data_IF_039357955857
#
_entry.id   IF_039357955857
#
_cell.length_a   1.000
_cell.length_b   1.000
_cell.length_c   1.000
_cell.angle_alpha   90.00
_cell.angle_beta   90.00
_cell.angle_gamma   90.00
#
_symmetry.space_group_name_H-M   'P 1'
#
loop_
_entity.id
_entity.type
_entity.pdbx_description
1 polymer ?
#
# COMPACT_ATOMS: atom_id res chain seq x y z
N UNK A 1 56.02 -42.70 7.37
CA UNK A 1 54.84 -42.98 7.08
C UNK A 1 53.87 -41.74 7.38
N UNK A 2 54.21 -40.85 6.29
CA UNK A 2 53.97 -40.06 4.86
C UNK A 2 52.57 -41.04 4.61
N UNK A 3 52.14 -40.35 3.66
CA UNK A 3 52.88 -39.35 2.64
C UNK A 3 51.59 -38.44 2.40
N UNK A 4 51.73 -37.10 2.22
CA UNK A 4 51.00 -36.17 1.46
C UNK A 4 51.48 -35.86 0.37
N UNK A 5 50.59 -36.06 -0.82
CA UNK A 5 50.92 -34.32 -2.05
C UNK A 5 49.48 -34.28 -2.74
N UNK A 6 49.42 -33.51 -3.25
CA UNK A 6 48.34 -32.64 -4.48
C UNK A 6 49.79 -32.59 -5.90
N UNK A 7 49.72 -32.25 -6.45
CA UNK A 7 48.01 -32.06 -7.38
C UNK A 7 48.46 -32.25 -8.55
N UNK A 8 48.06 -32.62 -10.03
CA UNK A 8 48.19 -32.92 -11.35
C UNK A 8 47.16 -32.24 -12.40
N UNK A 9 46.58 -31.19 -13.55
CA UNK A 9 46.91 -30.63 -14.83
C UNK A 9 48.16 -30.68 -15.42
N UNK A 10 48.19 -30.59 -16.70
CA UNK A 10 48.39 -29.56 -17.73
C UNK A 10 47.94 -30.39 -19.19
N UNK A 11 47.72 -29.21 -20.18
CA UNK A 11 48.02 -28.94 -21.46
C UNK A 11 47.56 -30.09 -22.57
N UNK A 12 46.94 -29.68 -23.33
CA UNK A 12 47.06 -28.33 -24.22
C UNK A 12 47.00 -28.74 -25.45
N UNK A 13 46.25 -28.02 -26.70
CA UNK A 13 47.11 -28.33 -28.34
C UNK A 13 45.58 -28.22 -28.78
N UNK A 14 45.10 -26.54 -29.14
CA UNK A 14 46.04 -26.48 -30.65
C UNK A 14 45.04 -26.46 -31.95
N UNK A 15 44.57 -26.42 -32.96
CA UNK A 15 44.56 -24.33 -33.26
C UNK A 15 44.03 -24.21 -34.82
N UNK A 16 43.69 -22.96 -34.96
CA UNK A 16 43.59 -22.27 -36.13
C UNK A 16 42.37 -22.27 -36.89
N UNK A 17 41.46 -21.74 -37.94
CA UNK A 17 41.60 -20.14 -37.77
C UNK A 17 40.47 -19.68 -38.69
N UNK A 18 40.84 -18.30 -38.61
CA UNK A 18 40.07 -17.08 -39.69
C UNK A 18 40.44 -16.73 -40.41
N UNK A 19 40.19 -15.82 -41.39
CA UNK A 19 39.12 -15.39 -41.88
C UNK A 19 39.43 -15.14 -43.12
N UNK A 20 37.79 -14.50 -43.52
CA UNK A 20 37.56 -14.37 -45.22
C UNK A 20 36.08 -13.52 -45.77
N UNK A 21 36.42 -12.54 -45.76
CA UNK A 21 35.30 -11.34 -45.86
C UNK A 21 35.13 -11.32 -47.24
N UNK A 22 33.65 -10.93 -47.71
CA UNK A 22 33.67 -9.63 -49.04
C UNK A 22 31.76 -9.24 -48.48
N UNK A 23 31.89 -7.99 -49.22
CA UNK A 23 31.00 -6.64 -49.41
C UNK A 23 29.81 -7.51 -50.09
N UNK A 24 28.21 -6.86 -49.49
CA UNK A 24 28.00 -5.81 -51.04
C UNK A 24 26.37 -5.30 -50.29
N UNK A 25 26.61 -4.23 -50.53
CA UNK A 25 25.48 -2.93 -50.44
C UNK A 25 24.43 -3.36 -51.13
N UNK A 26 23.32 -2.76 -50.32
CA UNK A 26 22.39 -2.00 -51.49
C UNK A 26 21.21 -1.65 -50.61
N UNK A 27 21.05 -0.10 -50.36
CA UNK A 27 19.58 0.58 -50.41
C UNK A 27 18.74 1.04 -49.46
N UNK A 28 18.56 1.70 -48.85
CA UNK A 28 17.23 2.31 -48.17
C UNK A 28 16.60 2.95 -50.11
N UNK A 29 15.56 3.35 -49.58
CA UNK A 29 14.67 3.92 -50.03
C UNK A 29 13.11 4.06 -49.62
N UNK A 30 12.70 5.08 -48.74
CA UNK A 30 11.48 5.75 -49.08
C UNK A 30 10.99 6.59 -50.14
N UNK A 31 9.81 6.41 -50.23
CA UNK A 31 8.83 7.79 -51.34
C UNK A 31 8.24 8.24 -49.98
N UNK A 32 8.22 9.78 -50.23
CA UNK A 32 7.46 10.87 -49.94
C UNK A 32 6.23 11.18 -50.52
N UNK A 33 4.96 11.51 -49.78
CA UNK A 33 3.49 11.73 -50.38
C UNK A 33 3.80 13.24 -49.83
N UNK A 34 2.99 13.96 -51.37
CA UNK A 34 2.95 15.31 -51.74
C UNK A 34 1.52 15.48 -51.62
N UNK A 35 1.76 17.03 -50.52
CA UNK A 35 1.33 18.24 -50.32
C UNK A 35 0.91 18.44 -51.94
N UNK A 36 -0.55 19.21 -52.34
CA UNK A 36 -1.07 20.49 -52.85
C UNK A 36 -2.03 21.03 -52.65
N UNK A 37 -2.19 22.11 -52.73
CA UNK A 37 -3.79 23.19 -52.19
C UNK A 37 -4.43 23.59 -53.07
N UNK A 38 -5.63 24.08 -52.68
CA UNK A 38 -6.48 24.68 -53.67
C UNK A 38 -7.86 24.32 -53.44
N UNK A 39 -8.78 25.68 -53.04
CA UNK A 39 -10.06 26.02 -52.63
C UNK A 39 -11.29 26.02 -53.15
N UNK A 40 -12.10 26.00 -52.62
CA UNK A 40 -13.87 26.37 -53.19
C UNK A 40 -14.76 26.31 -52.07
N UNK A 41 -14.98 27.33 -51.66
CA UNK A 41 -16.39 27.94 -51.20
C UNK A 41 -17.83 27.83 -51.93
N UNK A 42 -18.93 27.53 -52.07
CA UNK A 42 -19.93 28.72 -51.69
C UNK A 42 -20.91 28.54 -50.95
N UNK A 43 -21.52 29.61 -50.32
CA UNK A 43 -22.52 29.78 -50.18
C UNK A 43 -23.88 29.49 -49.42
N UNK A 44 -24.46 29.67 -48.26
CA UNK A 44 -25.57 29.70 -47.36
C UNK A 44 -26.51 28.95 -48.12
N UNK A 45 -27.32 28.26 -47.19
CA UNK A 45 -28.33 27.54 -47.31
C UNK A 45 -28.56 27.75 -45.62
N UNK A 46 -30.05 28.09 -45.06
CA UNK A 46 -30.51 28.16 -44.05
C UNK A 46 -30.80 26.86 -42.98
N UNK A 47 -30.50 26.67 -41.90
CA UNK A 47 -30.48 25.94 -40.71
C UNK A 47 -32.20 25.98 -40.23
N UNK A 48 -33.00 24.73 -40.73
CA UNK A 48 -34.45 24.82 -40.29
C UNK A 48 -34.16 24.35 -38.83
N UNK A 49 -35.08 24.49 -38.12
CA UNK A 49 -35.76 23.86 -36.35
C UNK A 49 -35.46 23.08 -36.64
N UNK A 50 -34.85 21.90 -35.77
CA UNK A 50 -35.94 20.46 -35.48
C UNK A 50 -36.17 20.67 -33.93
N UNK A 51 -37.08 19.78 -33.59
CA UNK A 51 -37.42 19.73 -32.42
C UNK A 51 -37.01 18.49 -31.99
N UNK A 52 -36.40 18.81 -30.22
CA UNK A 52 -35.96 18.02 -28.87
C UNK A 52 -36.81 16.21 -28.97
N UNK A 53 -36.07 15.28 -28.85
CA UNK A 53 -36.64 14.13 -28.52
C UNK A 53 -37.22 13.76 -27.26
N UNK A 54 -38.72 13.28 -27.77
CA UNK A 54 -39.46 12.98 -26.79
C UNK A 54 -39.42 12.04 -25.92
N UNK A 55 -39.57 12.46 -24.73
CA UNK A 55 -39.59 11.36 -23.45
C UNK A 55 -40.70 10.34 -23.38
N UNK A 56 -40.10 9.17 -23.38
CA UNK A 56 -40.93 7.94 -23.65
C UNK A 56 -41.07 7.33 -22.31
N UNK A 57 -42.23 7.25 -21.59
CA UNK A 57 -42.42 7.42 -20.12
C UNK A 57 -42.23 5.56 -19.81
N UNK A 58 -41.23 5.09 -19.14
CA UNK A 58 -40.92 4.03 -18.79
C UNK A 58 -42.29 3.46 -17.27
N UNK A 59 -42.75 2.76 -18.09
CA UNK A 59 -43.45 1.59 -16.97
C UNK A 59 -43.01 1.10 -15.83
N UNK A 60 -43.82 1.40 -14.94
CA UNK A 60 -42.52 1.07 -13.51
C UNK A 60 -43.09 -0.24 -13.30
N UNK A 61 -42.35 -1.18 -13.29
CA UNK A 61 -42.28 -2.47 -12.69
C UNK A 61 -41.33 -2.58 -10.95
N UNK A 62 -42.58 -2.06 -10.17
CA UNK A 62 -42.04 -2.39 -8.84
C UNK A 62 -40.97 -3.45 -8.72
N UNK A 63 -39.93 -3.22 -8.60
CA UNK A 63 -38.07 -3.96 -8.54
C UNK A 63 -38.30 -4.41 -6.73
N UNK A 64 -38.77 -5.55 -6.44
CA UNK A 64 -38.54 -6.15 -5.39
C UNK A 64 -37.23 -5.61 -4.79
N UNK A 65 -37.27 -4.29 -3.75
CA UNK A 65 -35.90 -4.45 -3.09
C UNK A 65 -35.97 -5.41 -1.94
N UNK A 66 -34.84 -6.62 -2.84
CA UNK A 66 -34.81 -7.73 -1.53
C UNK A 66 -34.25 -6.70 -0.85
N UNK A 67 -34.33 -7.67 0.81
CA UNK A 67 -33.83 -7.08 2.36
C UNK A 67 -31.84 -7.73 2.03
N UNK A 68 -31.90 -8.18 0.80
CA UNK A 68 -29.98 -9.11 0.95
C UNK A 68 -29.59 -8.11 0.73
N UNK A 69 -29.54 -6.77 -0.03
CA UNK A 69 -28.60 -5.77 0.10
C UNK A 69 -28.54 -4.75 1.25
N UNK A 70 -29.31 -4.89 2.60
CA UNK A 70 -29.52 -3.89 3.49
C UNK A 70 -28.31 -4.98 4.35
N UNK A 71 -29.03 -6.08 4.45
CA UNK A 71 -28.28 -7.07 5.81
C UNK A 71 -26.66 -6.61 5.14
N UNK A 72 -26.41 -7.09 4.24
CA UNK A 72 -24.70 -6.75 3.61
C UNK A 72 -24.09 -5.66 4.19
N UNK A 73 -24.70 -4.39 3.79
CA UNK A 73 -24.17 -2.96 3.87
C UNK A 73 -24.24 -3.03 5.61
N UNK A 74 -24.99 -3.10 6.42
CA UNK A 74 -25.24 -3.01 7.72
C UNK A 74 -24.16 -3.76 8.49
N UNK A 75 -23.80 -5.48 7.92
CA UNK A 75 -23.37 -6.40 8.61
C UNK A 75 -22.35 -6.59 7.76
N UNK A 76 -21.14 -6.90 7.51
CA UNK A 76 -19.80 -7.16 7.10
C UNK A 76 -19.31 -8.39 7.05
N UNK A 77 -19.97 -8.72 8.03
CA UNK A 77 -19.62 -10.25 8.66
C UNK A 77 -20.52 -11.03 8.09
N UNK A 78 -22.16 -10.83 7.50
CA UNK A 78 -22.65 -11.63 7.00
C UNK A 78 -22.33 -11.09 5.29
N UNK A 79 -22.00 -10.35 4.86
CA UNK A 79 -21.93 -10.32 3.49
C UNK A 79 -20.29 -11.12 3.02
N UNK A 80 -19.44 -11.02 4.26
CA UNK A 80 -18.51 -12.31 4.20
C UNK A 80 -18.93 -13.57 4.18
N UNK A 81 -19.64 -14.10 4.82
CA UNK A 81 -20.34 -15.47 4.83
C UNK A 81 -20.59 -15.79 3.55
N UNK A 82 -22.04 -15.18 3.51
CA UNK A 82 -22.66 -15.46 2.38
C UNK A 82 -22.69 -15.12 0.78
N UNK A 83 -21.66 -13.85 0.89
CA UNK A 83 -21.62 -13.40 -0.92
C UNK A 83 -19.99 -13.90 -0.91
N UNK A 84 -19.00 -13.86 -0.33
CA UNK A 84 -17.66 -14.14 -0.35
C UNK A 84 -17.34 -15.88 -0.13
N UNK A 85 -18.11 -16.36 0.49
CA UNK A 85 -18.27 -17.67 1.22
C UNK A 85 -17.05 -17.78 2.46
N UNK A 86 -16.69 -16.89 2.93
CA UNK A 86 -15.55 -16.70 3.75
C UNK A 86 -15.96 -17.02 5.17
N UNK A 87 -15.75 -17.62 6.22
CA UNK A 87 -16.41 -17.81 7.39
C UNK A 87 -14.68 -17.21 8.10
N UNK A 88 -15.22 -15.99 8.98
CA UNK A 88 -13.67 -15.27 9.58
C UNK A 88 -13.88 -16.06 11.14
N UNK A 89 -11.86 -15.96 11.15
CA UNK A 89 -12.07 -15.80 12.66
C UNK A 89 -12.55 -15.03 13.62
N UNK A 90 -12.62 -15.12 14.76
CA UNK A 90 -12.84 -14.57 15.62
C UNK A 90 -12.79 -12.84 15.83
N UNK A 91 -11.11 -12.99 15.57
CA UNK A 91 -10.55 -11.29 15.29
C UNK A 91 -10.81 -10.83 14.20
N UNK A 92 -10.97 -11.93 12.92
CA UNK A 92 -11.40 -10.95 11.72
C UNK A 92 -13.06 -10.49 11.75
N UNK A 93 -14.00 -10.56 12.54
CA UNK A 93 -15.02 -10.64 12.97
C UNK A 93 -14.90 -8.67 13.61
N UNK A 94 -14.23 -8.88 14.47
CA UNK A 94 -13.83 -7.70 15.28
C UNK A 94 -13.70 -6.58 14.42
N UNK A 95 -12.51 -6.97 13.34
CA UNK A 95 -11.85 -6.21 12.11
C UNK A 95 -13.14 -5.44 11.23
N UNK A 96 -13.75 -6.67 10.66
CA UNK A 96 -14.77 -6.47 9.72
C UNK A 96 -16.39 -5.53 10.41
N UNK A 97 -16.47 -5.97 11.85
CA UNK A 97 -17.17 -4.92 12.74
C UNK A 97 -16.66 -3.98 13.11
N UNK A 98 -15.58 -3.24 13.20
CA UNK A 98 -15.08 -2.27 14.04
C UNK A 98 -15.27 -0.81 13.45
N UNK A 99 -16.08 0.14 14.03
CA UNK A 99 -16.04 1.51 14.02
C UNK A 99 -15.29 2.15 13.76
N UNK A 100 -14.05 1.84 14.19
CA UNK A 100 -12.71 2.41 14.41
C UNK A 100 -11.79 3.44 13.18
N UNK A 101 -11.80 4.76 12.95
CA UNK A 101 -11.32 4.71 11.67
C UNK A 101 -9.50 4.86 12.29
N UNK A 102 -9.18 4.35 13.01
CA UNK A 102 -7.76 3.66 13.25
C UNK A 102 -7.70 2.68 13.71
N UNK A 103 -6.81 1.70 13.05
CA UNK A 103 -7.44 0.55 13.00
C UNK A 103 -5.53 0.00 13.00
N UNK A 104 -4.98 -0.94 14.21
CA UNK A 104 -3.75 -1.21 14.00
C UNK A 104 -3.68 -3.16 14.14
N UNK A 105 -3.44 -3.75 12.82
CA UNK A 105 -3.22 -4.88 12.81
C UNK A 105 -1.60 -5.66 12.91
N UNK A 106 -1.32 -5.87 14.34
CA UNK A 106 0.04 -6.48 14.62
C UNK A 106 0.00 -8.12 14.80
N UNK A 107 -0.53 -8.80 13.14
CA UNK A 107 -1.00 -10.20 13.45
C UNK A 107 0.51 -10.91 12.46
N UNK A 108 0.61 -12.54 12.89
CA UNK A 108 1.73 -12.83 12.48
C UNK A 108 1.81 -13.45 10.64
N UNK A 109 2.64 -13.84 10.20
CA UNK A 109 2.09 -14.31 8.66
C UNK A 109 1.18 -15.23 8.56
N UNK A 110 0.49 -15.66 7.60
CA UNK A 110 -0.26 -16.32 7.63
C UNK A 110 -1.71 -16.75 8.53
N UNK A 111 -2.02 -15.21 9.11
CA UNK A 111 -2.86 -15.01 9.82
C UNK A 111 -4.47 -14.64 9.80
N UNK A 112 -4.29 -14.35 8.46
CA UNK A 112 -5.56 -13.72 7.40
C UNK A 112 -5.68 -12.17 7.11
N UNK A 113 -4.43 -11.43 7.78
CA UNK A 113 -5.09 -10.03 7.49
C UNK A 113 -4.88 -9.66 6.17
N UNK A 114 -4.22 -9.72 4.92
CA UNK A 114 -4.84 -9.38 3.88
C UNK A 114 -5.76 -9.69 3.05
N UNK A 115 -6.31 -11.00 4.10
CA UNK A 115 -7.40 -11.45 3.01
C UNK A 115 -9.01 -10.48 3.76
N UNK A 116 -8.58 -10.26 5.25
CA UNK A 116 -9.99 -9.91 6.17
C UNK A 116 -9.69 -8.13 5.39
N UNK A 117 -8.58 -7.45 5.35
CA UNK A 117 -8.41 -6.55 4.97
C UNK A 117 -9.27 -6.01 3.14
N UNK A 118 -8.78 -7.42 2.44
CA UNK A 118 -9.64 -7.12 1.21
C UNK A 118 -10.69 -7.19 1.03
N UNK A 119 -11.70 -7.79 2.34
CA UNK A 119 -12.87 -8.26 2.21
C UNK A 119 -13.38 -6.63 2.63
N UNK A 120 -12.56 -6.06 3.92
CA UNK A 120 -13.13 -4.33 4.25
C UNK A 120 -13.22 -3.30 2.82
N UNK A 121 -11.76 -3.72 2.06
CA UNK A 121 -11.73 -2.82 0.81
C UNK A 121 -13.03 -3.29 -0.12
N UNK A 122 -13.27 -4.53 -0.51
CA UNK A 122 -14.48 -4.49 -1.48
C UNK A 122 -15.86 -4.13 -0.66
N UNK A 123 -16.20 -4.38 0.27
CA UNK A 123 -17.39 -4.11 0.59
C UNK A 123 -17.55 -2.25 1.09
N UNK A 124 -16.61 -1.92 1.29
CA UNK A 124 -16.29 -0.51 1.48
C UNK A 124 -16.75 0.22 -0.09
N UNK A 125 -15.94 -0.22 -1.04
CA UNK A 125 -16.05 0.02 -2.08
C UNK A 125 -17.28 -0.44 -3.01
N UNK A 126 -18.08 -1.35 -2.64
CA UNK A 126 -19.26 -1.73 -3.13
C UNK A 126 -20.54 -1.53 -2.29
N UNK A 127 -20.20 -0.85 -0.98
CA UNK A 127 -21.55 -0.72 -0.23
C UNK A 127 -21.53 1.09 -0.09
N UNK A 128 -20.50 2.12 -0.07
CA UNK A 128 -20.15 3.07 -0.17
C UNK A 128 -20.07 3.62 -1.30
N UNK A 129 -20.62 4.30 -2.27
CA UNK A 129 -20.99 5.29 -3.54
C UNK A 129 -20.21 6.40 -3.69
N UNK A 130 -18.96 6.20 -4.55
CA UNK A 130 -18.09 7.38 -4.91
C UNK A 130 -16.74 7.17 -4.11
N UNK A 131 -16.72 5.84 -3.05
CA UNK A 131 -15.42 5.82 -2.10
C UNK A 131 -14.15 5.43 -3.30
N UNK A 132 -13.45 6.34 -2.58
CA UNK A 132 -11.84 5.89 -2.80
C UNK A 132 -11.17 5.10 -1.93
N UNK A 133 -10.42 3.99 -2.37
CA UNK A 133 -10.24 2.77 -1.32
C UNK A 133 -8.58 2.74 -1.83
N UNK A 134 -7.35 2.91 -1.47
CA UNK A 134 -6.01 3.07 -1.35
C UNK A 134 -5.59 2.06 -0.68
N UNK A 135 -4.81 0.64 -1.53
CA UNK A 135 -4.04 -0.13 -0.95
C UNK A 135 -2.55 -0.20 -1.40
N UNK A 136 -2.03 0.06 -0.60
CA UNK A 136 -0.54 0.47 0.13
C UNK A 136 0.45 -0.73 0.47
N UNK A 137 1.51 -0.73 -0.26
CA UNK A 137 2.63 -1.73 0.49
C UNK A 137 3.69 -0.94 0.04
N UNK A 138 4.88 -1.71 0.50
CA UNK A 138 6.37 -1.47 0.23
C UNK A 138 6.72 -1.05 -1.26
N UNK A 139 6.42 -2.21 -1.68
CA UNK A 139 6.69 -2.62 -3.19
C UNK A 139 4.97 -2.23 -4.39
N UNK A 140 5.35 -2.17 -5.49
CA UNK A 140 3.88 -2.34 -6.33
C UNK A 140 3.72 -3.70 -6.62
N UNK A 141 4.54 -4.89 -6.56
CA UNK A 141 4.28 -5.95 -6.35
C UNK A 141 3.39 -6.37 -5.19
N UNK A 142 3.66 -6.09 -4.31
CA UNK A 142 2.96 -6.27 -2.72
C UNK A 142 1.30 -5.82 -2.71
N UNK A 143 1.38 -4.82 -3.20
CA UNK A 143 0.16 -3.77 -3.02
C UNK A 143 -0.91 -4.38 -4.33
N UNK A 144 0.17 -5.08 -5.39
CA UNK A 144 -1.19 -5.62 -6.25
C UNK A 144 -1.19 -6.82 -6.04
N UNK A 145 -0.64 -8.04 -4.77
CA UNK A 145 -1.19 -9.19 -4.24
C UNK A 145 -2.67 -8.67 -3.05
N UNK A 146 -2.13 -7.75 -3.04
CA UNK A 146 -3.50 -7.89 -2.30
C UNK A 146 -4.86 -7.02 -2.77
N UNK A 147 -4.78 -6.14 -4.34
CA UNK A 147 -5.77 -5.76 -4.92
C UNK A 147 -5.75 -7.27 -6.11
N UNK A 148 -5.15 -8.15 -6.28
CA UNK A 148 -5.92 -9.67 -6.54
C UNK A 148 -6.80 -10.27 -5.35
N UNK A 149 -6.89 -9.72 -4.28
CA UNK A 149 -7.50 -10.46 -3.05
C UNK A 149 -8.82 -9.99 -3.67
N UNK A 150 -9.18 -8.45 -3.47
CA UNK A 150 -9.80 -8.08 -3.61
C UNK A 150 -10.90 -8.19 -4.80
N UNK A 151 -9.79 -8.00 -6.00
CA UNK A 151 -10.59 -8.80 -7.47
C UNK A 151 -11.48 -10.42 -7.21
N UNK A 152 -10.37 -11.16 -6.28
CA UNK A 152 -11.12 -12.45 -6.33
C UNK A 152 -12.14 -12.69 -5.77
N UNK A 153 -12.18 -11.44 -5.04
CA UNK A 153 -13.55 -11.75 -3.93
C UNK A 153 -14.85 -10.79 -4.60
N UNK A 154 -14.21 -9.82 -5.61
CA UNK A 154 -15.09 -9.14 -6.69
C UNK A 154 -16.05 -10.21 -7.54
N UNK A 155 -14.91 -10.75 -8.14
CA UNK A 155 -15.29 -11.42 -9.26
C UNK A 155 -16.45 -12.42 -9.40
N UNK A 156 -16.80 -13.57 -8.31
CA UNK A 156 -17.62 -14.41 -8.08
C UNK A 156 -19.06 -13.89 -7.24
N UNK A 157 -19.20 -12.74 -7.67
CA UNK A 157 -20.23 -11.60 -6.54
C UNK A 157 -21.71 -12.24 -7.35
N UNK A 158 -22.54 -12.51 -6.94
CA UNK A 158 -23.82 -12.50 -7.37
C UNK A 158 -24.48 -11.72 -8.10
N UNK A 159 -24.29 -10.07 -7.01
CA UNK A 159 -25.10 -9.25 -7.74
C UNK A 159 -23.64 -8.19 -8.38
N UNK A 160 -22.50 -8.83 -8.81
CA UNK A 160 -21.39 -8.17 -8.99
C UNK A 160 -21.81 -6.55 -9.78
N UNK A 161 -21.06 -5.46 -9.65
CA UNK A 161 -21.29 -4.34 -9.63
C UNK A 161 -20.26 -4.38 -10.99
N UNK A 162 -20.98 -3.41 -12.22
CA UNK A 162 -20.38 -3.38 -13.42
C UNK A 162 -18.89 -2.46 -13.12
N UNK A 163 -18.07 -3.24 -14.26
CA UNK A 163 -16.64 -2.04 -13.91
C UNK A 163 -16.73 -1.22 -14.98
N UNK A 164 -16.34 -0.11 -14.47
CA UNK A 164 -16.46 1.23 -15.32
C UNK A 164 -14.79 1.25 -16.22
N UNK A 165 -13.64 1.04 -14.78
CA UNK A 165 -12.26 1.06 -15.40
C UNK A 165 -12.59 -0.56 -14.54
N UNK A 166 -11.23 -1.53 -15.55
CA UNK A 166 -10.52 -2.52 -15.06
C UNK A 166 -8.87 -2.94 -15.35
N UNK A 167 -7.91 -2.24 -14.45
CA UNK A 167 -6.86 -2.55 -15.07
C UNK A 167 -5.58 -3.35 -13.93
N UNK A 168 -4.74 -3.84 -14.24
CA UNK A 168 -3.79 -4.73 -13.08
C UNK A 168 -3.43 -4.02 -11.75
N UNK A 169 -4.09 -2.52 -11.98
CA UNK A 169 -3.53 -1.89 -10.59
C UNK A 169 -4.96 -1.21 -10.20
N UNK A 170 -5.95 -1.44 -10.87
CA UNK A 170 -7.22 -0.81 -10.19
C UNK A 170 -8.37 -1.07 -10.90
N UNK A 171 -9.52 -0.83 -10.15
CA UNK A 171 -11.07 -1.01 -11.01
C UNK A 171 -11.77 0.04 -10.65
N UNK A 172 -12.91 0.46 -10.93
CA UNK A 172 -13.65 1.58 -10.61
C UNK A 172 -15.00 0.91 -10.98
N UNK A 173 -16.08 0.89 -10.33
CA UNK A 173 -17.73 0.71 -10.21
C UNK A 173 -18.11 1.60 -10.81
N UNK A 174 -19.56 1.30 -11.95
CA UNK A 174 -20.72 2.01 -11.41
C UNK A 174 -21.00 2.85 -10.67
N UNK A 175 -21.14 2.69 -9.75
CA UNK A 175 -21.14 3.17 -8.59
C UNK A 175 -20.55 4.63 -8.08
N UNK A 176 -19.62 4.85 -9.28
CA UNK A 176 -18.60 6.02 -8.75
C UNK A 176 -17.01 5.01 -7.58
N UNK A 177 -16.82 4.42 -7.09
CA UNK A 177 -16.48 4.02 -5.93
C UNK A 177 -14.85 3.37 -7.03
N UNK A 178 -13.98 3.28 -6.34
CA UNK A 178 -12.35 3.11 -7.23
C UNK A 178 -11.62 2.48 -5.88
N UNK A 179 -10.75 1.32 -6.48
CA UNK A 179 -10.19 0.76 -5.34
C UNK A 179 -8.50 0.64 -6.57
N UNK A 180 -7.50 1.54 -5.61
CA UNK A 180 -6.30 1.36 -6.61
C UNK A 180 -5.24 0.96 -5.67
N UNK A 181 -4.05 0.24 -6.22
CA UNK A 181 -3.17 -0.46 -5.54
C UNK A 181 -1.98 0.82 -5.73
N UNK A 182 -1.18 1.06 -4.81
CA UNK A 182 -0.17 2.17 -4.98
C UNK A 182 1.15 1.26 -4.11
N UNK A 183 2.56 1.57 -4.99
CA UNK A 183 3.63 1.54 -4.13
C UNK A 183 4.23 2.30 -3.25
N UNK A 184 4.94 1.95 -1.84
CA UNK A 184 5.08 2.55 -0.90
C UNK A 184 6.63 4.07 -0.68
N UNK A 185 5.66 4.22 -1.85
CA UNK A 185 6.12 6.08 -2.39
C UNK A 185 5.92 7.18 -2.48
N UNK A 186 5.86 8.40 -1.74
CA UNK A 186 5.19 9.61 -1.50
C UNK A 186 4.90 10.07 -3.11
N UNK A 187 5.47 10.13 -3.90
CA UNK A 187 5.40 10.65 -5.17
C UNK A 187 4.00 9.59 -6.05
N UNK A 188 4.02 8.63 -5.07
CA UNK A 188 2.58 7.90 -6.13
C UNK A 188 1.23 8.04 -5.38
N UNK A 189 1.20 8.55 -4.01
CA UNK A 189 -0.24 8.83 -3.21
C UNK A 189 -0.80 10.30 -3.06
N UNK A 190 0.74 11.24 -3.45
CA UNK A 190 0.08 12.80 -3.75
C UNK A 190 -1.07 13.09 -4.01
N UNK A 191 -1.18 12.22 -5.64
CA UNK A 191 -2.10 12.89 -6.62
C UNK A 191 -3.60 12.20 -5.94
N UNK A 192 -3.95 11.98 -5.27
CA UNK A 192 -5.04 10.80 -4.89
C UNK A 192 -5.86 12.07 -3.59
N UNK A 193 -6.78 12.45 -2.91
CA UNK A 193 -7.49 13.17 -2.08
C UNK A 193 -8.58 12.23 -1.28
N UNK A 194 -8.52 12.91 -0.43
CA UNK A 194 -9.99 12.66 0.44
C UNK A 194 -10.19 10.74 0.29
N UNK A 195 -9.34 9.87 0.46
CA UNK A 195 -9.67 8.69 0.38
C UNK A 195 -10.88 8.58 1.41
N UNK A 196 -11.68 6.88 1.61
CA UNK A 196 -12.61 7.27 2.48
C UNK A 196 -12.02 5.80 3.57
N UNK A 197 -10.64 4.82 2.73
CA UNK A 197 -9.91 4.57 3.45
C UNK A 197 -8.81 3.59 2.75
N UNK A 198 -7.97 4.08 3.38
CA UNK A 198 -6.48 3.56 2.84
C UNK A 198 -5.87 2.31 4.40
N UNK A 199 -5.63 1.15 3.63
CA UNK A 199 -4.87 0.32 3.91
C UNK A 199 -3.38 -0.26 3.54
N UNK A 200 -2.41 0.01 4.68
CA UNK A 200 -1.48 -0.13 4.41
C UNK A 200 -0.83 -1.59 5.05
N UNK A 201 -0.54 -2.50 3.74
CA UNK A 201 0.34 -3.39 4.36
C UNK A 201 2.01 -3.77 4.36
N UNK A 202 2.52 -4.48 5.35
CA UNK A 202 3.46 -4.39 5.88
C UNK A 202 4.07 -2.70 6.05
N UNK A 203 2.64 -2.16 6.84
CA UNK A 203 3.93 -0.73 7.50
C UNK A 203 4.57 -0.93 8.32
N UNK A 204 5.09 -1.88 9.07
CA UNK A 204 6.55 -1.36 9.61
C UNK A 204 7.61 -1.63 8.15
N UNK A 205 7.45 -2.12 6.95
CA UNK A 205 8.88 -1.38 6.09
C UNK A 205 8.25 -0.70 4.96
N UNK A 206 7.56 0.02 5.35
CA UNK A 206 6.99 1.29 4.58
C UNK A 206 7.59 2.75 4.94
N UNK A 207 7.94 3.35 4.17
CA UNK A 207 8.54 4.49 4.79
C UNK A 207 8.06 5.47 5.39
N UNK A 208 8.30 6.03 6.60
CA UNK A 208 7.82 7.46 7.60
C UNK A 208 7.13 8.12 6.59
N UNK A 209 7.45 8.22 5.47
CA UNK A 209 7.32 9.80 4.64
C UNK A 209 6.44 9.74 3.84
N UNK A 210 5.82 8.63 3.68
CA UNK A 210 4.64 7.91 2.74
C UNK A 210 3.41 8.00 4.06
N UNK A 211 3.38 7.34 5.05
CA UNK A 211 2.74 7.32 6.31
C UNK A 211 2.38 9.05 6.50
N UNK A 212 3.35 10.08 6.61
CA UNK A 212 3.10 10.89 6.80
C UNK A 212 2.19 11.82 5.48
N UNK A 213 2.17 11.47 4.55
CA UNK A 213 1.53 11.73 3.37
C UNK A 213 0.13 11.23 3.49
N UNK A 214 0.02 10.29 3.74
CA UNK A 214 -1.33 9.93 3.93
C UNK A 214 -2.23 10.47 5.05
N UNK A 215 -1.77 10.71 6.13
CA UNK A 215 -2.33 11.34 7.25
C UNK A 215 -3.36 12.26 6.98
N UNK A 216 -2.45 13.75 6.45
CA UNK A 216 -3.47 14.86 5.74
C UNK A 216 -4.47 14.41 5.08
N UNK A 217 -4.59 13.55 3.84
CA UNK A 217 -5.33 13.29 3.18
C UNK A 217 -6.77 12.50 3.78
N UNK A 218 -6.88 12.06 4.65
CA UNK A 218 -7.87 11.54 5.97
C UNK A 218 -8.77 12.76 6.56
N UNK A 219 -8.02 13.96 6.66
CA UNK A 219 -8.68 15.06 7.57
C UNK A 219 -9.84 15.57 6.75
N UNK A 220 -10.14 15.52 5.32
CA UNK A 220 -11.63 16.01 4.69
C UNK A 220 -11.91 15.04 5.02
N UNK A 221 -11.77 13.56 4.28
CA UNK A 221 -13.04 12.40 4.38
C UNK A 221 -13.54 12.09 5.42
N UNK A 222 -12.77 12.45 6.61
CA UNK A 222 -12.73 11.24 7.68
C UNK A 222 -12.76 10.11 7.73
N UNK A 223 -11.45 9.38 6.20
CA UNK A 223 -11.31 8.04 5.76
C UNK A 223 -10.62 7.47 7.27
N UNK A 224 -10.62 6.31 7.03
CA UNK A 224 -10.19 5.25 7.60
C UNK A 224 -9.10 4.66 7.05
N UNK A 225 -7.85 4.85 8.51
CA UNK A 225 -6.68 4.20 8.48
C UNK A 225 -6.44 2.68 8.72
N UNK A 226 -5.90 1.60 7.94
CA UNK A 226 -5.72 0.31 8.38
C UNK A 226 -4.37 0.26 8.30
N UNK A 227 -3.34 0.31 9.44
CA UNK A 227 -1.87 -0.28 9.27
C UNK A 227 -2.31 -1.56 9.53
N UNK A 228 -1.23 -2.74 8.83
CA UNK A 228 -0.97 -4.28 9.00
C UNK A 228 0.18 -4.90 8.98
N UNK A 229 0.65 -5.20 9.65
CA UNK A 229 2.64 -5.53 9.91
C UNK A 229 2.62 -6.33 10.80
N UNK A 230 3.79 -7.08 9.98
CA UNK A 230 4.59 -8.02 11.37
C UNK A 230 5.73 -6.88 12.19
N UNK A 231 6.06 -6.84 13.35
CA UNK A 231 7.06 -5.74 13.61
C UNK A 231 8.14 -6.16 12.74
N UNK A 232 9.04 -5.10 13.32
CA UNK A 232 10.03 -5.08 12.27
C UNK A 232 11.25 -4.06 13.11
N UNK A 233 11.56 -3.65 14.18
CA UNK A 233 12.41 -3.73 15.33
C UNK A 233 11.44 -2.79 15.75
N UNK A 234 12.51 -2.13 16.62
CA UNK A 234 11.68 -1.12 17.62
C UNK A 234 12.05 0.55 17.04
N UNK A 235 11.29 0.76 15.97
CA UNK A 235 11.11 1.65 14.97
C UNK A 235 9.98 2.06 13.96
N UNK A 236 10.06 3.42 13.56
CA UNK A 236 9.01 3.80 12.46
C UNK A 236 7.92 4.00 13.12
N UNK A 237 6.93 4.35 11.98
CA UNK A 237 5.43 4.86 12.78
C UNK A 237 4.82 3.64 12.76
N UNK A 238 4.84 2.63 12.37
CA UNK A 238 3.79 1.21 12.93
C UNK A 238 4.20 1.21 14.25
N UNK A 239 5.50 1.24 14.89
CA UNK A 239 5.98 0.78 16.17
C UNK A 239 5.71 2.05 16.77
N UNK A 240 5.34 3.22 16.31
CA UNK A 240 5.10 4.49 16.90
C UNK A 240 3.59 4.38 17.34
N UNK A 241 3.28 4.19 16.41
CA UNK A 241 1.43 4.17 16.55
C UNK A 241 1.07 2.75 17.29
N UNK A 242 1.99 1.43 17.69
CA UNK A 242 1.36 0.64 18.28
C UNK A 242 2.31 0.99 19.92
N UNK A 243 2.92 1.42 20.08
CA UNK A 243 3.08 1.88 21.81
C UNK A 243 2.62 3.13 21.91
N UNK A 244 2.77 4.23 20.97
CA UNK A 244 2.38 5.46 21.47
C UNK A 244 1.37 6.33 21.06
N UNK A 245 0.31 5.58 19.94
CA UNK A 245 -0.98 6.06 19.59
C UNK A 245 -1.35 5.96 20.63
N UNK A 246 -2.34 6.92 20.89
CA UNK A 246 -3.48 7.15 21.88
C UNK A 246 -4.64 6.21 21.73
N UNK A 247 -5.69 6.68 22.81
CA UNK A 247 -6.80 5.78 22.65
C UNK A 247 -7.88 5.42 21.12
N UNK A 248 -7.13 7.00 20.41
CA UNK A 248 -7.47 6.52 18.78
C UNK A 248 -7.45 5.41 18.04
N UNK A 249 -6.84 4.50 18.51
CA UNK A 249 -6.25 3.56 17.56
C UNK A 249 -6.63 1.92 18.51
N UNK A 250 -7.42 1.65 17.72
CA UNK A 250 -7.81 0.10 17.91
C UNK A 250 -6.63 -0.24 17.59
N UNK A 251 -6.65 -1.65 18.35
CA UNK A 251 -5.16 -2.62 18.43
C UNK A 251 -5.64 -4.00 18.37
N UNK A 252 -5.22 -4.67 16.73
CA UNK A 252 -5.31 -6.28 17.28
C UNK A 252 -4.23 -6.83 17.18
N UNK A 253 -3.72 -7.57 18.10
CA UNK A 253 -2.53 -8.56 18.13
C UNK A 253 -2.92 -9.84 18.01
N UNK A 254 -2.42 -10.47 16.72
CA UNK A 254 -2.77 -12.30 16.41
C UNK A 254 -0.98 -12.99 16.61
N UNK A 255 -0.91 -12.92 17.27
CA UNK A 255 0.54 -14.14 17.07
C UNK A 255 0.31 -15.59 16.64
N UNK A 256 1.38 -16.07 15.86
CA UNK A 256 1.09 -17.25 15.35
C UNK A 256 0.50 -18.40 16.10
N UNK A 257 0.35 -18.65 17.42
CA UNK A 257 0.04 -19.28 18.22
C UNK A 257 -2.25 -19.23 18.22
N UNK A 258 -2.20 -18.11 17.99
CA UNK A 258 -3.71 -17.66 18.22
C UNK A 258 -4.42 -18.04 17.04
N UNK A 259 -3.54 -18.40 15.92
CA UNK A 259 -3.25 -18.77 14.31
C UNK A 259 -4.49 -20.70 14.34
N UNK A 260 -5.60 -20.85 14.20
CA UNK A 260 -5.49 -22.16 13.87
C UNK A 260 -4.98 -23.02 13.04
N UNK A 261 -4.79 -22.32 12.06
CA UNK A 261 -3.84 -22.65 10.77
C UNK A 261 -2.67 -23.41 10.57
N UNK A 262 -1.89 -23.04 11.77
CA UNK A 262 -0.89 -22.47 12.16
C UNK A 262 -0.16 -23.98 13.16
N UNK A 263 0.11 -25.48 13.50
CA UNK A 263 0.18 -25.85 14.26
C UNK A 263 1.17 -25.90 15.25
N UNK A 264 1.00 -26.17 16.87
CA UNK A 264 2.05 -25.78 17.69
C UNK A 264 3.32 -27.33 17.61
N UNK A 265 3.61 -28.01 16.69
CA UNK A 265 4.72 -28.59 16.32
C UNK A 265 5.43 -27.75 15.38
N UNK A 266 4.63 -27.57 13.88
CA UNK A 266 5.79 -26.31 13.45
C UNK A 266 6.17 -25.11 14.11
N UNK A 267 5.34 -24.53 14.82
CA UNK A 267 6.16 -23.34 15.72
C UNK A 267 7.22 -23.40 16.43
N UNK A 268 7.79 -24.81 16.89
CA UNK A 268 8.35 -25.47 17.90
C UNK A 268 9.08 -25.77 16.83
N UNK A 269 9.31 -26.45 15.75
CA UNK A 269 10.39 -26.16 14.60
C UNK A 269 10.63 -25.25 13.96
N UNK A 270 10.49 -24.30 13.81
CA UNK A 270 10.88 -22.62 13.73
C UNK A 270 10.89 -22.29 14.80
N UNK A 271 10.92 -22.10 15.66
CA UNK A 271 11.76 -21.42 17.10
C UNK A 271 12.63 -21.91 17.63
N UNK A 272 13.30 -23.73 16.66
CA UNK A 272 14.88 -23.87 16.79
C UNK A 272 15.47 -23.76 15.72
N UNK A 273 14.58 -23.90 14.72
CA UNK A 273 15.21 -23.51 13.51
C UNK A 273 15.73 -21.71 12.80
N UNK A 274 15.35 -20.97 13.49
CA UNK A 274 15.26 -19.47 13.48
C UNK A 274 16.19 -18.69 14.68
N UNK A 275 15.73 -19.65 15.85
CA UNK A 275 15.80 -18.82 17.37
C UNK A 275 14.90 -18.04 17.57
N UNK A 276 14.99 -18.04 19.07
CA UNK A 276 14.02 -17.31 19.66
C UNK A 276 13.73 -16.48 19.17
N UNK A 277 14.74 -15.21 19.00
CA UNK A 277 14.88 -13.63 18.94
C UNK A 277 14.17 -13.41 17.28
N UNK A 278 14.16 -14.35 16.23
CA UNK A 278 13.88 -14.00 15.27
C UNK A 278 11.90 -14.59 15.33
N UNK A 279 12.07 -15.93 16.37
CA UNK A 279 10.37 -16.52 16.25
C UNK A 279 9.54 -15.07 17.09
N UNK A 280 10.01 -14.30 18.04
CA UNK A 280 9.37 -13.28 18.94
C UNK A 280 8.91 -12.51 17.74
N UNK A 281 9.35 -12.39 16.76
CA UNK A 281 9.45 -10.83 16.40
C UNK A 281 8.32 -11.70 14.72
N UNK A 282 8.95 -12.56 13.87
CA UNK A 282 7.99 -13.13 12.98
C UNK A 282 6.85 -14.41 13.06
N UNK A 283 7.03 -14.66 14.55
CA UNK A 283 5.28 -15.62 15.27
C UNK A 283 4.66 -15.16 16.51
N UNK A 284 5.86 -14.35 17.23
CA UNK A 284 4.97 -14.13 18.44
C UNK A 284 4.39 -12.45 18.62
N UNK A 285 4.71 -11.71 17.02
CA UNK A 285 4.26 -10.57 16.74
C UNK A 285 4.62 -9.74 18.10
N UNK A 286 6.04 -9.70 18.44
CA UNK A 286 7.14 -8.49 19.38
C UNK A 286 7.62 -8.13 18.77
N UNK A 287 7.80 -6.55 19.36
CA UNK A 287 8.18 -5.85 18.71
C UNK A 287 10.05 -5.79 19.74
N UNK A 288 11.11 -6.46 19.43
CA UNK A 288 12.18 -6.83 19.60
C UNK A 288 13.04 -5.69 18.96
N UNK A 289 14.22 -5.12 19.76
CA UNK A 289 15.42 -4.77 19.53
C UNK A 289 16.39 -5.55 18.22
N UNK A 290 16.78 -4.74 17.84
CA UNK A 290 18.38 -5.48 17.13
C UNK A 290 19.38 -6.06 17.88
N UNK A 291 19.83 -7.43 17.51
CA UNK A 291 20.44 -8.09 18.66
C UNK A 291 22.17 -7.16 18.62
N UNK A 292 22.61 -6.38 17.74
CA UNK A 292 23.65 -5.71 17.17
C UNK A 292 23.05 -3.74 17.55
N UNK A 293 22.49 -3.60 18.16
CA UNK A 293 22.40 -2.39 19.06
C UNK A 293 23.04 -2.73 20.37
N UNK A 294 24.03 -1.62 20.64
CA UNK A 294 25.05 -1.15 20.87
C UNK A 294 24.25 -0.70 22.98
N UNK A 295 22.84 -0.11 22.40
CA UNK A 295 22.66 0.16 23.92
C UNK A 295 21.11 0.14 23.65
N UNK A 296 20.24 0.08 24.79
CA UNK A 296 18.73 -1.18 24.50
C UNK A 296 18.07 0.66 24.20
N UNK A 297 16.54 0.66 23.88
CA UNK A 297 15.76 1.39 23.27
C UNK A 297 15.21 1.86 24.78
N UNK A 298 15.17 1.22 25.75
CA UNK A 298 14.52 1.33 27.19
C UNK A 298 15.69 2.55 27.72
N UNK A 299 17.06 2.31 27.31
CA UNK A 299 18.03 2.73 27.76
C UNK A 299 17.77 4.18 27.37
N UNK A 300 18.02 4.24 26.07
CA UNK A 300 17.63 5.18 25.35
C UNK A 300 16.17 6.30 26.05
N UNK A 301 15.38 6.10 25.44
CA UNK A 301 14.52 6.18 25.76
C UNK A 301 14.13 7.41 27.13
N UNK A 302 14.70 5.84 28.24
CA UNK A 302 14.97 6.78 30.05
C UNK A 302 15.89 7.76 29.68
N UNK A 303 17.06 7.98 28.95
CA UNK A 303 18.36 8.88 28.79
C UNK A 303 17.66 10.33 27.87
N UNK A 304 16.36 10.03 27.56
CA UNK A 304 15.91 11.77 26.73
C UNK A 304 14.74 12.08 27.88
N UNK A 305 15.41 13.27 27.98
CA UNK A 305 14.82 14.01 29.51
C UNK A 305 14.64 15.71 28.71
N UNK A 306 13.35 15.90 28.99
CA UNK A 306 13.51 17.57 28.54
C UNK A 306 13.62 18.49 29.73
N UNK A 307 13.81 18.01 30.90
CA UNK A 307 13.76 18.43 31.94
C UNK A 307 15.22 18.86 32.53
N UNK A 308 16.22 18.10 31.48
CA UNK A 308 17.65 18.38 32.01
C UNK A 308 17.85 19.45 30.82
N UNK A 309 18.76 20.78 31.17
CA UNK A 309 19.36 22.00 30.62
C UNK A 309 20.32 20.87 29.89
N UNK A 310 20.59 21.90 28.78
CA UNK A 310 21.72 21.17 27.70
C UNK A 310 22.66 21.50 27.98
N UNK A 311 23.57 20.46 27.65
CA UNK A 311 25.01 20.35 28.31
C UNK A 311 26.16 21.41 27.82
N UNK A 312 25.35 21.61 27.05
CA UNK A 312 26.21 23.17 26.00
C UNK A 312 25.29 24.29 25.94
N UNK A 313 25.65 25.32 25.93
CA UNK A 313 24.80 26.35 25.81
C UNK A 313 24.56 26.70 24.45
N UNK A 314 22.76 26.76 24.21
CA UNK A 314 22.90 27.37 22.71
C UNK A 314 23.81 27.82 21.99
N UNK A 315 24.11 27.33 20.73
CA UNK A 315 25.01 27.56 19.97
C UNK A 315 24.93 29.15 20.23
N UNK A 316 25.94 30.02 20.71
CA UNK A 316 26.14 31.41 20.64
C UNK A 316 26.53 31.59 19.25
N UNK A 317 25.61 32.35 18.56
CA UNK A 317 25.82 32.82 17.49
C UNK A 317 26.85 33.48 17.67
N UNK A 318 27.85 32.98 16.87
CA UNK A 318 29.44 34.05 16.67
C UNK A 318 29.38 34.62 15.59
N UNK A 319 28.97 35.78 15.67
CA UNK A 319 29.16 36.72 14.49
C UNK A 319 30.87 36.21 14.03
N UNK A 320 30.96 35.90 12.51
CA UNK A 320 32.28 35.28 12.19
C UNK A 320 32.69 36.69 11.78
N UNK A 321 34.05 37.22 12.66
CA UNK A 321 35.10 37.80 12.41
C UNK A 321 35.22 38.44 10.83
N UNK A 322 34.37 39.39 9.58
CA UNK A 322 34.49 39.48 8.78
C UNK A 322 33.22 39.17 8.15
N UNK A 323 32.37 39.07 8.66
CA UNK A 323 30.98 39.39 8.12
C UNK A 323 30.28 40.69 8.31
N UNK A 324 30.27 41.88 6.93
CA UNK A 324 29.88 42.53 7.50
C UNK A 324 28.13 42.73 7.94
N UNK A 325 28.47 43.99 8.58
CA UNK A 325 26.96 44.21 9.69
C UNK A 325 25.33 43.95 9.17
N UNK A 326 25.23 43.86 7.49
CA UNK A 326 24.64 43.86 6.73
C UNK A 326 23.94 42.56 6.44
N UNK A 327 24.86 41.37 6.94
CA UNK A 327 24.06 40.18 7.06
C UNK A 327 23.44 39.66 7.83
N UNK A 328 21.62 39.52 7.56
CA UNK A 328 21.14 38.88 8.54
C UNK A 328 20.78 37.49 8.20
N UNK A 329 20.59 36.67 9.44
CA UNK A 329 20.37 35.22 9.87
C UNK A 329 19.21 35.06 8.87
N UNK A 330 18.84 33.81 8.04
CA UNK A 330 18.38 33.70 6.81
C UNK A 330 16.88 32.96 7.61
N UNK A 331 16.50 32.94 9.18
CA UNK A 331 15.85 32.58 9.96
C UNK A 331 15.81 33.81 11.35
N UNK A 332 15.40 34.60 11.05
CA UNK A 332 14.99 35.64 12.72
C UNK A 332 13.73 35.25 12.93
N UNK A 333 13.00 34.67 13.38
CA UNK A 333 12.01 34.29 14.55
C UNK A 333 11.53 35.52 15.29
N UNK A 334 11.10 36.61 13.49
CA UNK A 334 10.16 37.52 14.46
C UNK A 334 8.91 37.10 15.38
N UNK A 335 9.47 37.28 16.80
CA UNK A 335 8.35 37.03 17.80
C UNK A 335 7.52 38.26 18.05
N UNK A 336 6.59 38.77 17.49
CA UNK A 336 5.12 38.99 18.03
C UNK A 336 4.01 38.82 18.12
#
# INVERSE_FOLDING_TARGET
MEDRRRPGNPASQDRRGSPGRRDDDQHLSIPTVVEDPGGHLPRTSAVSRHPGPARRGAKGGRRLVTTAPLRHLIDPVTFAREQLDFEPDPWQVEVLLSPANRLLLNCSRQAGKSTTTAIVALHTAHFRPGSLVLLVSPSLRQSSELFKKVTGFLDPLDDRPRLTEDNKLSFALENGSRVVSLPGTEATIRGFSAPDLVIEDEAARVPDALYYSIRPMLAVSGGRLILMSTPFGKRGHFFEAWTEGGEDWQRIKIPATRCPRITPEFLEQERRAIGDWWFAQEYMCEFRQATDSVFRYDDVMGAVSEDVPPLFAPPTTRTAAGLDDDVFPLFDEATE
#
